data_IF_955347836774
#
_entry.id   IF_955347836774
#
_cell.length_a   1.000
_cell.length_b   1.000
_cell.length_c   1.000
_cell.angle_alpha   90.00
_cell.angle_beta   90.00
_cell.angle_gamma   90.00
#
_symmetry.space_group_name_H-M   'P 1'
#
loop_
_entity.id
_entity.type
_entity.pdbx_description
1 polymer ?
#
# COMPACT_ATOMS: atom_id res chain seq x y z
N UNK A 1 -7.71 16.30 4.21
CA UNK A 1 -8.19 16.74 5.29
C UNK A 1 -7.42 18.46 5.82
N UNK A 2 -8.48 18.99 5.52
CA UNK A 2 -7.99 20.44 5.74
C UNK A 2 -8.52 20.83 7.17
N UNK A 3 -9.10 20.04 8.14
CA UNK A 3 -9.59 20.79 9.49
C UNK A 3 -8.89 19.96 10.68
N UNK A 4 -7.90 19.48 10.39
CA UNK A 4 -7.41 18.60 11.38
C UNK A 4 -7.47 17.32 12.35
N UNK A 5 -8.74 17.21 11.85
CA UNK A 5 -10.23 15.67 12.12
C UNK A 5 -9.33 14.66 11.98
N UNK A 6 -8.66 13.98 12.60
CA UNK A 6 -7.90 12.34 12.75
C UNK A 6 -8.99 11.55 11.96
N UNK A 7 -8.88 10.79 11.32
CA UNK A 7 -9.74 9.37 12.02
C UNK A 7 -9.82 8.78 13.27
N UNK A 8 -8.77 8.89 14.07
CA UNK A 8 -8.46 8.90 15.54
C UNK A 8 -8.02 10.07 16.33
N UNK A 9 -8.92 9.93 17.28
CA UNK A 9 -8.36 11.13 18.32
C UNK A 9 -6.81 11.31 18.46
N UNK A 10 -6.00 10.33 18.81
CA UNK A 10 -4.50 10.37 18.69
C UNK A 10 -3.74 9.71 17.41
N UNK A 11 -2.80 9.52 17.04
CA UNK A 11 -2.42 9.36 16.19
C UNK A 11 -0.77 8.88 16.91
N UNK A 12 -0.85 7.74 17.67
CA UNK A 12 0.54 6.76 17.88
C UNK A 12 1.69 6.47 16.98
N UNK A 13 1.03 5.64 15.95
CA UNK A 13 1.55 4.69 15.16
C UNK A 13 1.33 5.15 13.72
N UNK A 14 2.43 5.50 13.33
CA UNK A 14 2.50 5.41 11.69
C UNK A 14 2.40 4.14 11.11
N UNK A 15 1.29 3.73 10.15
CA UNK A 15 1.77 2.03 9.69
C UNK A 15 1.42 1.95 8.21
N UNK A 16 2.45 1.19 7.42
CA UNK A 16 2.13 0.74 5.95
C UNK A 16 1.93 -0.46 6.19
N UNK A 17 0.95 -0.38 5.22
CA UNK A 17 -0.23 -2.14 5.22
C UNK A 17 0.59 -2.59 3.56
N UNK A 18 1.20 -3.20 3.51
CA UNK A 18 1.63 -4.44 2.66
C UNK A 18 0.60 -5.48 2.31
N UNK A 19 -0.58 -5.50 1.65
CA UNK A 19 -1.28 -6.75 1.60
C UNK A 19 -2.69 -5.90 1.30
N UNK A 20 -3.53 -6.49 0.82
CA UNK A 20 -4.89 -6.81 0.23
C UNK A 20 -5.79 -6.85 1.94
N UNK A 21 -6.90 -6.08 2.38
CA UNK A 21 -7.85 -6.12 3.32
C UNK A 21 -8.40 -7.48 3.70
N UNK A 22 -8.44 -7.90 4.95
CA UNK A 22 -9.40 -8.87 4.59
C UNK A 22 -10.78 -8.46 4.74
N UNK A 23 -11.62 -8.59 3.49
CA UNK A 23 -12.88 -7.33 3.60
C UNK A 23 -14.41 -8.26 4.29
N UNK A 24 -13.84 -9.82 4.52
CA UNK A 24 -15.01 -10.15 5.20
C UNK A 24 -15.09 -9.57 6.85
N UNK A 25 -14.23 -9.47 7.04
CA UNK A 25 -13.58 -9.12 9.03
C UNK A 25 -12.87 -7.56 8.99
N UNK A 26 -13.36 -6.47 7.63
CA UNK A 26 -12.39 -5.39 7.66
C UNK A 26 -12.76 -4.75 8.66
N UNK A 27 -13.74 -4.61 9.58
CA UNK A 27 -14.18 -3.80 10.71
C UNK A 27 -13.19 -4.99 12.30
N UNK A 28 -13.20 -5.39 12.24
CA UNK A 28 -12.37 -6.39 13.50
C UNK A 28 -11.11 -6.31 13.02
N UNK A 29 -10.41 -6.05 11.67
CA UNK A 29 -9.25 -5.53 11.63
C UNK A 29 -8.67 -4.47 11.65
N UNK A 30 -9.48 -3.31 11.39
CA UNK A 30 -9.23 -2.08 11.54
C UNK A 30 -9.68 -1.78 12.91
N UNK A 31 -10.45 -2.42 13.91
CA UNK A 31 -10.34 -2.28 15.20
C UNK A 31 -9.19 -2.33 16.29
N UNK A 32 -8.32 -3.40 15.87
CA UNK A 32 -7.09 -3.84 15.87
C UNK A 32 -6.35 -2.20 16.22
N UNK A 33 -6.39 -1.42 15.04
CA UNK A 33 -5.26 -0.82 14.53
C UNK A 33 -5.94 0.60 15.43
N UNK A 34 -7.24 1.05 15.54
CA UNK A 34 -8.00 2.31 16.49
C UNK A 34 -7.68 2.16 17.47
N UNK A 35 -7.80 0.50 17.97
CA UNK A 35 -7.26 0.43 19.86
C UNK A 35 -5.90 0.50 20.44
N UNK A 36 -4.94 0.51 19.54
CA UNK A 36 -3.80 1.34 19.20
C UNK A 36 -2.81 2.25 19.01
N UNK A 37 -3.97 3.12 18.71
CA UNK A 37 -3.75 4.26 17.96
C UNK A 37 -3.03 4.32 16.56
N UNK A 38 -2.86 3.54 15.95
CA UNK A 38 -2.04 2.74 14.72
C UNK A 38 -3.12 3.76 13.47
N UNK A 39 -2.08 4.34 12.80
CA UNK A 39 -2.81 4.98 11.33
C UNK A 39 -2.33 4.45 10.27
N UNK A 40 -2.80 3.90 8.99
CA UNK A 40 -2.58 3.58 7.99
C UNK A 40 -2.40 4.77 6.89
N UNK A 41 -1.25 5.33 6.77
CA UNK A 41 -0.47 6.26 5.99
C UNK A 41 0.04 6.40 4.72
N UNK A 42 0.28 4.56 4.54
CA UNK A 42 0.07 4.24 2.68
C UNK A 42 0.28 3.10 2.39
N UNK A 43 -0.38 2.39 1.54
CA UNK A 43 -0.92 1.01 1.65
C UNK A 43 0.23 0.95 -0.05
N UNK A 44 -0.08 -0.83 -0.09
CA UNK A 44 0.04 -1.23 -1.33
C UNK A 44 -0.91 -1.57 -1.88
N UNK A 45 -1.99 -2.01 -1.47
CA UNK A 45 -3.12 -2.47 -2.11
C UNK A 45 -3.80 -1.35 -3.32
N UNK A 46 -4.13 -0.28 -2.95
CA UNK A 46 -4.48 0.77 -4.12
C UNK A 46 -3.94 0.61 -5.03
N UNK A 47 -2.56 -0.03 -5.12
CA UNK A 47 -1.40 0.02 -6.74
C UNK A 47 -1.41 -1.41 -7.47
N UNK A 48 -2.27 -2.04 -7.15
CA UNK A 48 -2.76 -3.13 -7.94
C UNK A 48 -3.43 -2.50 -9.70
N UNK A 49 -3.77 -1.71 -9.53
CA UNK A 49 -3.78 -0.91 -11.34
C UNK A 49 -2.78 -0.27 -11.52
N UNK A 50 -1.77 0.27 -11.14
CA UNK A 50 -0.84 0.87 -11.41
C UNK A 50 -0.73 2.34 -9.96
N UNK A 51 0.66 2.79 -10.75
CA UNK A 51 0.93 3.68 -9.34
C UNK A 51 0.78 4.75 -9.42
N UNK A 52 -0.25 5.46 -9.34
CA UNK A 52 -0.12 7.13 -9.52
C UNK A 52 0.61 7.39 -8.94
N UNK A 53 0.80 7.32 -7.72
CA UNK A 53 1.57 7.63 -6.63
C UNK A 53 2.92 8.31 -6.62
N UNK A 54 3.42 7.45 -8.11
CA UNK A 54 5.18 7.68 -8.24
C UNK A 54 4.95 8.67 -9.71
N UNK A 55 4.32 9.83 -9.96
CA UNK A 55 4.03 10.64 -10.69
C UNK A 55 3.67 10.42 -12.19
N UNK A 56 3.37 9.17 -12.31
CA UNK A 56 2.19 8.63 -13.99
C UNK A 56 1.09 9.54 -13.72
N UNK A 57 0.44 10.43 -15.18
CA UNK A 57 -0.33 11.03 -15.49
C UNK A 57 -0.73 10.32 -16.51
N UNK A 58 -2.54 10.02 -17.04
CA UNK A 58 -2.80 9.67 -17.96
C UNK A 58 -2.86 11.01 -18.77
N UNK A 59 -2.39 10.60 -20.28
CA UNK A 59 -2.44 11.21 -21.29
C UNK A 59 -3.75 11.73 -22.61
N UNK A 60 -4.56 12.76 -21.93
CA UNK A 60 -5.56 12.71 -23.02
C UNK A 60 -5.69 12.25 -24.34
N UNK A 61 -4.63 13.23 -25.35
CA UNK A 61 -4.11 12.80 -26.61
C UNK A 61 -3.76 11.78 -27.31
N UNK A 62 -3.41 10.65 -25.92
CA UNK A 62 -3.69 8.79 -25.96
C UNK A 62 -3.72 8.38 -25.04
N UNK A 63 -5.02 8.50 -25.30
CA UNK A 63 -5.93 7.73 -24.57
C UNK A 63 -5.56 6.30 -24.11
N UNK A 64 -5.66 4.95 -25.21
CA UNK A 64 -5.74 3.87 -25.07
C UNK A 64 -3.69 3.51 -24.62
N UNK A 65 -3.22 4.40 -25.06
CA UNK A 65 -1.52 3.80 -24.95
C UNK A 65 -1.58 4.40 -23.45
N UNK A 66 -1.81 5.52 -22.80
CA UNK A 66 -1.66 6.21 -21.37
C UNK A 66 -2.42 5.08 -20.49
N UNK A 67 -3.68 4.72 -20.84
CA UNK A 67 -3.79 3.52 -19.92
C UNK A 67 -2.99 1.89 -20.22
N UNK A 68 -2.51 1.82 -21.43
CA UNK A 68 -1.50 0.35 -21.12
C UNK A 68 -0.54 0.80 -20.70
N UNK A 69 -0.05 1.76 -20.50
CA UNK A 69 1.46 1.96 -19.99
C UNK A 69 1.04 2.37 -18.70
N UNK A 70 0.20 3.09 -17.65
CA UNK A 70 -0.57 2.44 -16.37
C UNK A 70 -0.09 1.60 -15.86
N UNK A 71 -1.10 0.70 -16.85
CA UNK A 71 -1.52 -0.91 -16.67
C UNK A 71 0.22 -1.75 -16.46
N UNK A 72 1.17 -1.36 -16.90
CA UNK A 72 2.15 -1.90 -16.76
C UNK A 72 3.26 -1.63 -15.86
N UNK A 73 2.49 -0.86 -14.94
CA UNK A 73 3.04 0.04 -13.88
C UNK A 73 2.40 -1.04 -12.82
N UNK A 74 1.52 -1.98 -12.65
CA UNK A 74 0.41 -2.36 -11.81
C UNK A 74 1.71 -2.89 -10.81
N UNK A 75 1.24 -2.70 -9.22
CA UNK A 75 1.97 -3.18 -8.68
C UNK A 75 2.37 -4.13 -8.39
N UNK A 76 1.51 -5.84 -8.52
CA UNK A 76 1.74 -7.01 -8.45
C UNK A 76 2.36 -7.65 -9.97
N UNK A 77 2.73 -6.92 -10.51
CA UNK A 77 3.06 -7.19 -12.08
C UNK A 77 4.69 -6.66 -11.55
N UNK A 78 5.39 -6.18 -10.78
CA UNK A 78 6.59 -5.38 -10.81
C UNK A 78 7.95 -6.64 -10.16
N UNK A 79 9.13 -6.62 -10.06
CA UNK A 79 9.73 -7.33 -9.65
C UNK A 79 9.67 -7.53 -8.53
N UNK A 80 10.11 -8.79 -7.29
CA UNK A 80 9.90 -8.24 -5.85
C UNK A 80 11.31 -7.48 -5.24
N UNK A 81 12.46 -7.21 -6.03
CA UNK A 81 13.88 -6.08 -5.61
C UNK A 81 12.74 -4.76 -5.85
N UNK A 82 12.04 -4.56 -7.09
CA UNK A 82 11.14 -3.21 -7.33
C UNK A 82 10.04 -3.10 -6.22
N UNK A 83 9.50 -4.44 -5.75
CA UNK A 83 8.23 -3.92 -4.56
C UNK A 83 8.87 -3.45 -3.40
N UNK A 84 10.23 -4.66 -2.94
CA UNK A 84 10.90 -4.24 -1.98
C UNK A 84 11.43 -2.48 -1.64
N UNK A 85 11.87 -2.10 -2.81
CA UNK A 85 12.59 -0.80 -2.87
C UNK A 85 11.31 0.67 -3.03
N UNK A 86 10.30 0.29 -3.98
CA UNK A 86 8.81 0.82 -3.10
C UNK A 86 8.60 0.96 -1.69
N UNK A 87 8.29 -0.17 -1.40
CA UNK A 87 7.84 -0.19 0.16
C UNK A 87 8.66 0.51 0.77
N UNK A 88 10.10 0.53 0.91
CA UNK A 88 10.95 1.35 1.19
C UNK A 88 11.46 2.10 1.12
N UNK A 89 10.87 2.68 0.44
CA UNK A 89 10.58 4.36 -0.04
C UNK A 89 9.81 4.98 0.41
N UNK A 90 8.33 4.45 0.70
CA UNK A 90 7.24 4.61 1.12
C UNK A 90 7.46 4.41 2.90
N UNK A 91 7.74 3.89 3.49
CA UNK A 91 8.63 3.99 4.80
C UNK A 91 9.10 4.98 5.18
N UNK A 92 10.21 6.19 4.41
CA UNK A 92 10.60 6.74 4.41
C UNK A 92 9.78 8.08 4.09
N UNK A 93 9.31 8.11 2.88
CA UNK A 93 8.38 9.25 2.51
C UNK A 93 7.38 9.42 3.22
N UNK A 94 6.86 8.63 3.65
CA UNK A 94 5.49 8.64 4.74
C UNK A 94 5.74 8.93 6.42
N UNK A 95 7.01 8.47 6.62
CA UNK A 95 7.48 8.00 7.84
C UNK A 95 6.66 7.70 8.39
N UNK A 96 6.92 5.75 8.53
CA UNK A 96 6.09 5.00 8.94
C UNK A 96 6.71 4.38 9.83
N UNK A 97 6.46 4.15 10.72
CA UNK A 97 6.99 3.50 12.14
C UNK A 97 7.12 2.14 12.00
N UNK A 98 6.26 1.34 11.22
CA UNK A 98 6.09 0.05 11.02
C UNK A 98 5.41 -0.31 9.67
N UNK A 99 6.04 -1.25 8.99
CA UNK A 99 5.24 -2.07 8.32
C UNK A 99 4.49 -3.15 8.52
N UNK A 100 3.08 -3.35 7.93
CA UNK A 100 2.45 -4.42 8.30
C UNK A 100 2.07 -5.05 7.19
N UNK A 101 2.90 -6.76 7.50
CA UNK A 101 2.53 -7.61 6.32
C UNK A 101 1.44 -8.55 6.19
N UNK A 102 0.06 -8.14 5.56
CA UNK A 102 -1.10 -8.66 5.64
C UNK A 102 -0.78 -9.80 4.09
N UNK A 103 -0.12 -11.11 4.32
CA UNK A 103 -0.13 -12.08 3.15
C UNK A 103 -1.66 -12.81 3.02
N UNK A 104 -2.46 -12.45 2.07
CA UNK A 104 -3.46 -12.68 1.54
C UNK A 104 -3.24 -14.65 1.42
N UNK A 105 -4.06 -15.43 1.63
CA UNK A 105 -3.94 -16.79 1.22
C UNK A 105 -4.11 -16.84 -0.13
N UNK A 106 -5.27 -15.92 -1.18
CA UNK A 106 -5.79 -16.42 -2.21
C UNK A 106 -5.01 -15.57 -3.01
N UNK A 107 -4.36 -14.82 -3.14
CA UNK A 107 -3.08 -14.05 -3.89
C UNK A 107 -2.06 -14.37 -3.90
N UNK A 108 -1.48 -15.17 -4.47
CA UNK A 108 0.14 -15.67 -4.63
C UNK A 108 0.63 -14.74 -5.37
N UNK A 109 0.48 -13.91 -6.23
CA UNK A 109 1.11 -12.79 -6.87
C UNK A 109 1.17 -11.37 -5.90
N UNK A 110 0.34 -11.47 -4.37
CA UNK A 110 0.74 -10.36 -4.05
C UNK A 110 1.46 -10.87 -2.89
N UNK A 111 1.44 -11.99 -2.26
CA UNK A 111 1.60 -12.94 -1.12
C UNK A 111 3.34 -13.19 -1.35
N UNK A 112 3.67 -13.78 -2.59
CA UNK A 112 4.85 -14.55 -2.89
C UNK A 112 5.63 -13.56 -2.88
N UNK A 113 7.01 -13.96 -2.01
CA UNK A 113 7.98 -13.00 -1.39
C UNK A 113 7.96 -12.61 -0.12
N UNK A 114 6.65 -11.76 -0.19
CA UNK A 114 6.34 -10.97 1.86
C UNK A 114 7.22 -11.42 2.54
N UNK A 115 7.53 -12.74 2.87
CA UNK A 115 8.32 -13.51 3.75
C UNK A 115 9.61 -12.61 3.90
N UNK A 116 10.17 -12.85 2.85
CA UNK A 116 11.74 -11.88 2.69
C UNK A 116 11.67 -10.50 2.87
N UNK A 117 10.98 -9.88 3.02
CA UNK A 117 10.85 -8.22 3.64
C UNK A 117 11.24 -8.39 4.62
N UNK A 118 11.39 -9.27 5.71
CA UNK A 118 11.96 -9.43 6.96
C UNK A 118 13.41 -9.46 6.83
N UNK A 119 14.20 -9.82 6.15
CA UNK A 119 15.33 -10.16 6.03
C UNK A 119 16.47 -8.92 5.66
N UNK A 120 15.99 -7.87 5.62
CA UNK A 120 15.95 -6.30 5.55
C UNK A 120 16.15 -5.32 6.72
#
# INVERSE_FOLDING_TARGET
>A
MREGTYPLPEEKFRILVEGVPPYTNYRTFWDFFRKWGAVSVVATYPKVGGLFDRGFRHDPSRPFESIAEYSLGAYVNQSWPLRRKIIADYVKEYRADAALIHGIKSCRSFTAGQGDLRDW
#
